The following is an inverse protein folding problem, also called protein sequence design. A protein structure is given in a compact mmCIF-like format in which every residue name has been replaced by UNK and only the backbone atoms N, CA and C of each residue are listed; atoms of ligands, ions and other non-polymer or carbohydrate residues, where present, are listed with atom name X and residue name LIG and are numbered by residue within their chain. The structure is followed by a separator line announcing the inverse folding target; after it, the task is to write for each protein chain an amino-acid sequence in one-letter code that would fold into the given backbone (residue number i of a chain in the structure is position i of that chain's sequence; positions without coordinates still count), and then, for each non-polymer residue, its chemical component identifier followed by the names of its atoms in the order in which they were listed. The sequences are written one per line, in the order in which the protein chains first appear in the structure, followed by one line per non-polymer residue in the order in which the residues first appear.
data_IF_057156211375
#
_entry.id   IF_057156211375
#
_cell.length_a   1.000
_cell.length_b   1.000
_cell.length_c   1.000
_cell.angle_alpha   90.00
_cell.angle_beta   90.00
_cell.angle_gamma   90.00
#
_symmetry.space_group_name_H-M   'P 1'
#
loop_
_entity.id
_entity.type
_entity.pdbx_description
1 polymer ?
#
# COMPACT_ATOMS: atom_id res chain seq x y z
N UNK A 1 3.77 -2.36 29.03
CA UNK A 1 4.50 -2.66 27.77
C UNK A 1 5.22 -1.75 27.27
N UNK A 2 6.80 -1.37 27.23
CA UNK A 2 6.87 0.00 26.76
C UNK A 2 6.76 0.20 25.26
N UNK A 3 6.78 0.77 24.90
CA UNK A 3 6.09 1.99 23.40
C UNK A 3 7.25 0.58 22.39
N UNK A 4 8.86 0.57 23.15
CA UNK A 4 9.57 0.39 22.23
C UNK A 4 9.01 -1.44 21.79
N UNK A 5 8.74 -2.28 22.89
CA UNK A 5 8.18 -3.49 22.63
C UNK A 5 7.20 -3.67 21.50
N UNK A 6 6.41 -2.40 21.28
CA UNK A 6 5.06 -2.56 20.59
C UNK A 6 5.48 -2.05 19.08
N UNK A 7 6.86 -1.16 19.03
CA UNK A 7 7.22 -0.56 17.68
C UNK A 7 7.74 -1.86 17.16
N UNK A 8 8.67 -2.60 18.05
CA UNK A 8 9.70 -3.71 17.22
C UNK A 8 8.64 -4.99 17.14
N UNK A 9 7.74 -5.14 17.97
CA UNK A 9 6.38 -6.28 17.85
C UNK A 9 5.88 -5.66 16.57
N UNK A 10 5.37 -4.67 16.06
CA UNK A 10 4.83 -4.27 14.91
C UNK A 10 5.92 -4.06 13.62
N UNK A 11 6.93 -4.04 13.76
CA UNK A 11 7.97 -4.19 12.85
C UNK A 11 8.17 -5.11 12.47
N UNK A 12 8.78 -6.18 13.31
CA UNK A 12 8.77 -7.95 12.93
C UNK A 12 7.06 -8.46 12.93
N UNK A 13 5.97 -7.91 13.07
CA UNK A 13 4.60 -8.57 12.18
C UNK A 13 4.90 -7.99 10.64
N UNK A 14 5.24 -6.67 10.48
CA UNK A 14 5.20 -6.52 8.98
C UNK A 14 6.44 -7.09 8.38
N UNK A 15 7.33 -7.55 8.98
CA UNK A 15 8.81 -7.83 7.93
C UNK A 15 8.19 -9.61 7.91
N UNK A 16 7.88 -9.95 9.18
CA UNK A 16 7.87 -11.63 9.24
C UNK A 16 6.61 -12.20 8.62
N UNK A 17 5.53 -11.46 8.89
CA UNK A 17 3.67 -11.82 8.41
C UNK A 17 3.24 -11.13 7.21
N UNK A 18 3.19 -10.19 7.44
CA UNK A 18 2.41 -9.11 6.37
C UNK A 18 2.94 -8.78 4.93
N UNK A 19 4.30 -8.77 5.49
CA UNK A 19 5.56 -8.67 3.99
C UNK A 19 5.19 -10.00 3.30
N UNK A 20 5.64 -10.97 3.38
CA UNK A 20 5.63 -12.09 3.10
C UNK A 20 4.45 -12.01 2.34
N UNK A 21 3.34 -12.10 3.27
CA UNK A 21 1.78 -12.33 2.29
C UNK A 21 1.78 -11.44 1.43
N UNK A 22 2.01 -10.11 1.55
CA UNK A 22 2.03 -9.00 0.84
C UNK A 22 2.72 -9.82 -0.91
N UNK A 23 3.87 -10.04 -1.02
CA UNK A 23 4.92 -10.53 -1.96
C UNK A 23 4.43 -11.73 -2.51
N UNK A 24 3.36 -12.66 -1.87
CA UNK A 24 2.84 -13.40 -2.21
C UNK A 24 1.51 -13.47 -2.70
N UNK A 25 0.47 -12.25 -2.68
CA UNK A 25 -0.19 -11.53 -3.27
C UNK A 25 -0.21 -10.95 -4.56
N UNK A 26 0.58 -9.65 -4.47
CA UNK A 26 1.66 -9.25 -5.17
C UNK A 26 2.02 -10.38 -6.46
N UNK A 27 2.63 -10.97 -6.31
CA UNK A 27 3.49 -12.34 -7.05
C UNK A 27 2.25 -13.23 -7.56
N UNK A 28 0.76 -13.49 -7.01
CA UNK A 28 -0.16 -14.45 -7.22
C UNK A 28 -0.83 -13.34 -8.29
N UNK A 29 -1.26 -12.04 -7.82
CA UNK A 29 -1.48 -11.26 -9.42
C UNK A 29 -1.27 -10.69 -10.37
N UNK A 30 0.12 -10.19 -10.46
CA UNK A 30 1.06 -9.93 -11.18
C UNK A 30 1.35 -11.45 -12.37
N UNK A 31 1.28 -12.87 -11.50
CA UNK A 31 1.89 -13.81 -12.52
C UNK A 31 3.48 -13.29 -12.57
N UNK A 32 3.85 -14.46 -12.12
CA UNK A 32 5.88 -14.12 -12.41
C UNK A 32 6.63 -13.63 -14.24
N UNK A 33 5.28 -13.87 -15.02
CA UNK A 33 5.37 -13.48 -16.25
C UNK A 33 5.93 -12.30 -16.70
N UNK A 34 5.34 -11.09 -15.40
CA UNK A 34 5.31 -9.62 -15.81
C UNK A 34 6.69 -9.04 -14.97
N UNK A 35 6.76 -9.34 -14.02
CA UNK A 35 7.92 -9.36 -13.16
C UNK A 35 9.42 -9.24 -13.66
N UNK A 36 9.63 -10.37 -13.92
CA UNK A 36 11.17 -11.27 -14.26
C UNK A 36 11.63 -10.69 -15.23
N UNK A 37 10.52 -10.68 -16.72
CA UNK A 37 11.20 -10.18 -17.45
C UNK A 37 11.45 -8.91 -17.55
N UNK A 38 10.96 -8.21 -17.26
CA UNK A 38 10.52 -6.50 -17.04
C UNK A 38 11.73 -6.21 -16.02
N UNK A 39 12.25 -6.98 -15.26
CA UNK A 39 13.30 -6.57 -14.30
C UNK A 39 14.57 -6.78 -15.01
N UNK A 40 14.52 -8.06 -15.94
CA UNK A 40 15.65 -8.38 -16.65
C UNK A 40 16.14 -8.04 -17.98
N UNK A 41 15.36 -7.22 -18.17
CA UNK A 41 15.46 -6.61 -19.54
C UNK A 41 14.91 -7.81 -21.04
N UNK A 42 13.82 -8.82 -21.06
CA UNK A 42 13.87 -10.09 -21.16
C UNK A 42 12.43 -10.16 -21.56
N UNK A 43 12.09 -10.00 -22.87
CA UNK A 43 10.57 -10.19 -23.17
C UNK A 43 10.15 -11.72 -23.29
N UNK A 44 9.13 -12.91 -22.67
CA UNK A 44 9.61 -13.87 -22.27
C UNK A 44 8.38 -14.30 -23.53
N UNK A 45 9.18 -15.76 -24.42
CA UNK A 45 8.26 -16.19 -25.17
C UNK A 45 6.87 -16.86 -24.99
N UNK A 46 5.91 -17.19 -25.54
CA UNK A 46 4.52 -17.60 -25.34
C UNK A 46 4.32 -18.64 -24.37
N UNK A 47 5.14 -19.34 -24.72
CA UNK A 47 5.22 -20.99 -23.80
C UNK A 47 6.04 -20.98 -22.56
N UNK A 48 6.62 -20.14 -22.23
CA UNK A 48 6.71 -19.86 -20.53
C UNK A 48 5.73 -19.51 -19.48
N UNK A 49 4.29 -19.29 -19.74
CA UNK A 49 3.85 -18.56 -19.44
C UNK A 49 2.38 -19.61 -18.20
N UNK A 50 3.28 -21.22 -18.07
CA UNK A 50 2.05 -22.01 -17.37
C UNK A 50 2.65 -22.57 -16.47
N UNK A 51 3.76 -22.59 -16.02
CA UNK A 51 3.76 -23.23 -14.55
C UNK A 51 4.65 -22.24 -13.41
N UNK A 52 3.75 -21.69 -12.57
CA UNK A 52 4.15 -22.40 -11.01
C UNK A 52 4.80 -20.60 -10.04
N UNK A 53 3.89 -20.37 -9.64
CA UNK A 53 3.90 -19.01 -9.12
C UNK A 53 4.41 -18.52 -7.86
N UNK A 54 5.36 -19.58 -7.34
CA UNK A 54 5.93 -19.68 -5.78
C UNK A 54 6.88 -20.38 -5.80
N UNK A 55 7.54 -20.46 -6.96
CA UNK A 55 8.54 -21.49 -7.38
C UNK A 55 10.21 -20.89 -7.79
N UNK A 56 11.05 -20.80 -7.31
CA UNK A 56 12.37 -20.56 -7.93
C UNK A 56 12.71 -20.73 -9.67
N UNK A 57 12.64 -19.39 -10.04
CA UNK A 57 12.62 -19.40 -11.89
C UNK A 57 13.76 -20.49 -12.56
N UNK A 58 15.00 -20.40 -11.64
CA UNK A 58 15.82 -21.41 -12.05
C UNK A 58 16.02 -23.17 -11.88
N UNK A 59 15.50 -23.46 -10.40
CA UNK A 59 15.47 -24.94 -9.98
C UNK A 59 13.61 -25.41 -9.94
N UNK A 60 12.87 -24.61 -10.08
CA UNK A 60 11.90 -24.95 -10.10
C UNK A 60 11.09 -25.19 -8.37
N UNK A 61 12.31 -24.82 -7.30
CA UNK A 61 12.05 -25.07 -5.71
C UNK A 61 10.80 -24.15 -5.37
N UNK A 62 9.82 -24.61 -4.36
CA UNK A 62 9.31 -23.82 -3.66
C UNK A 62 9.52 -22.81 -2.72
N UNK A 63 8.82 -21.32 -2.83
CA UNK A 63 9.74 -20.39 -2.06
C UNK A 63 8.97 -20.24 -1.07
N UNK A 64 7.81 -21.08 -1.36
CA UNK A 64 6.61 -21.06 0.19
C UNK A 64 6.40 -22.59 0.14
N UNK A 65 6.52 -22.74 1.53
CA UNK A 65 6.05 -23.81 2.01
C UNK A 65 4.79 -24.15 1.51
N UNK A 66 3.93 -25.42 1.25
CA UNK A 66 2.74 -25.93 0.86
C UNK A 66 1.66 -25.13 1.77
N UNK A 67 0.92 -24.36 1.15
CA UNK A 67 -0.12 -23.37 1.84
C UNK A 67 0.26 -22.16 2.74
N UNK A 68 1.77 -21.69 2.75
CA UNK A 68 2.08 -20.72 3.53
C UNK A 68 2.62 -19.62 2.66
N UNK A 69 2.41 -18.68 3.06
CA UNK A 69 3.15 -17.25 2.45
C UNK A 69 4.83 -17.49 2.19
N UNK A 70 5.57 -17.26 1.73
CA UNK A 70 6.95 -17.38 1.44
C UNK A 70 7.93 -17.13 2.74
N UNK A 71 8.33 -17.90 2.76
CA UNK A 71 9.31 -17.85 4.14
C UNK A 71 9.87 -16.05 4.01
N UNK A 72 9.98 -15.65 5.26
CA UNK A 72 10.65 -14.17 5.40
C UNK A 72 11.86 -14.49 4.93
N UNK A 73 12.72 -14.78 5.56
CA UNK A 73 14.27 -15.61 5.76
C UNK A 73 15.14 -15.68 4.28
N UNK A 74 13.84 -16.24 3.17
CA UNK A 74 13.97 -15.96 1.56
C UNK A 74 14.17 -14.90 1.16
N UNK A 75 13.48 -13.96 1.29
CA UNK A 75 13.59 -12.47 0.72
C UNK A 75 14.82 -11.54 1.44
N UNK A 76 14.55 -12.08 2.87
CA UNK A 76 15.80 -11.02 3.50
C UNK A 76 16.55 -11.49 3.31
N UNK A 77 17.46 -12.84 2.88
CA UNK A 77 18.40 -13.71 2.15
C UNK A 77 18.80 -13.25 1.02
N UNK A 78 17.68 -12.51 0.29
CA UNK A 78 17.85 -12.40 -1.47
C UNK A 78 18.25 -13.43 -2.26
N UNK A 79 18.18 -14.79 -1.82
CA UNK A 79 18.56 -16.10 -2.46
C UNK A 79 17.93 -17.00 -2.04
N UNK A 80 17.94 -17.94 -3.39
CA UNK A 80 17.31 -19.40 -3.33
C UNK A 80 17.74 -19.96 -1.93
N UNK A 81 17.01 -20.99 -1.33
CA UNK A 81 17.55 -21.68 -0.19
C UNK A 81 18.23 -23.18 -1.08
N UNK A 82 17.42 -23.43 -1.86
CA UNK A 82 17.95 -24.40 -2.57
C UNK A 82 19.21 -24.65 -4.05
N UNK A 83 19.26 -23.08 -4.50
CA UNK A 83 20.08 -23.04 -5.63
C UNK A 83 20.88 -22.03 -5.46
N UNK A 84 20.37 -20.97 -4.60
CA UNK A 84 21.82 -19.98 -3.67
C UNK A 84 21.67 -18.69 -5.01
N UNK A 85 20.82 -18.75 -5.95
CA UNK A 85 20.22 -18.03 -7.61
C UNK A 85 19.60 -16.21 -6.71
N UNK A 86 19.79 -15.39 -6.45
CA UNK A 86 20.11 -13.84 -6.18
C UNK A 86 18.12 -13.83 -6.68
N UNK A 87 17.59 -13.58 -5.73
CA UNK A 87 16.32 -13.18 -5.41
C UNK A 87 15.47 -11.77 -6.36
N UNK A 88 14.77 -11.70 -6.89
CA UNK A 88 14.61 -9.90 -6.99
C UNK A 88 14.61 -8.93 -6.00
N UNK A 89 15.21 -8.08 -5.59
CA UNK A 89 15.34 -6.94 -4.66
C UNK A 89 14.11 -6.54 -4.20
N UNK A 90 12.93 -6.19 -4.95
CA UNK A 90 11.83 -5.88 -4.46
C UNK A 90 11.10 -6.36 -3.64
N UNK A 91 11.16 -7.93 -3.65
CA UNK A 91 10.80 -8.95 -2.30
C UNK A 91 11.20 -8.34 -1.10
N UNK A 92 12.13 -7.95 -1.16
CA UNK A 92 13.03 -7.74 0.44
C UNK A 92 12.54 -6.12 0.53
N UNK A 93 12.33 -4.56 -0.82
CA UNK A 93 12.37 -3.79 -0.11
C UNK A 93 10.65 -3.66 0.44
N UNK A 94 9.87 -4.95 -0.25
CA UNK A 94 8.06 -4.84 0.18
C UNK A 94 8.02 -5.20 2.31
N UNK A 95 9.22 -5.98 1.99
CA UNK A 95 9.14 -6.65 3.59
C UNK A 95 9.32 -5.53 4.32
N UNK A 96 11.11 -5.10 3.82
CA UNK A 96 11.57 -3.73 4.94
C UNK A 96 10.46 -2.65 4.81
N UNK A 97 10.26 -2.35 4.01
CA UNK A 97 8.82 -1.36 3.52
C UNK A 97 7.70 -1.40 4.42
N UNK A 98 7.22 -2.56 4.31
CA UNK A 98 5.86 -2.75 5.54
C UNK A 98 6.46 -2.72 6.89
N UNK A 99 7.56 -3.57 7.18
CA UNK A 99 8.09 -3.43 8.67
C UNK A 99 8.30 -1.82 9.13
N UNK A 100 9.05 -1.22 8.56
CA UNK A 100 9.44 -0.06 8.69
C UNK A 100 8.08 1.49 9.02
N UNK A 101 7.11 1.26 8.09
CA UNK A 101 6.11 1.59 8.32
C UNK A 101 4.95 1.04 9.03
N UNK A 102 4.90 0.02 9.45
CA UNK A 102 4.16 -0.77 10.70
C UNK A 102 5.13 -0.36 12.11
N UNK A 103 6.20 -0.46 12.32
CA UNK A 103 6.93 0.39 13.49
C UNK A 103 6.90 1.84 13.22
N UNK A 104 6.96 2.84 12.23
CA UNK A 104 6.52 4.44 12.47
C UNK A 104 4.87 4.02 12.81
N UNK A 105 3.71 3.83 12.45
CA UNK A 105 2.52 3.66 12.37
C UNK A 105 2.38 3.16 14.29
N UNK A 106 2.72 2.39 14.81
CA UNK A 106 3.30 1.76 16.07
C UNK A 106 3.84 2.57 16.84
N UNK A 107 4.71 3.64 16.45
CA UNK A 107 5.81 4.55 17.47
C UNK A 107 4.73 5.74 17.79
N UNK A 108 4.08 6.69 16.48
CA UNK A 108 3.04 7.83 16.49
C UNK A 108 1.84 7.22 17.11
N UNK A 109 0.80 5.94 16.82
CA UNK A 109 0.12 6.17 17.32
C UNK A 109 -0.26 5.29 19.03
N UNK A 110 0.40 4.30 19.22
CA UNK A 110 0.75 3.74 20.01
C UNK A 110 0.10 2.31 19.85
N UNK A 111 -0.51 1.88 21.42
CA UNK A 111 -1.28 0.88 21.71
C UNK A 111 -2.96 0.85 21.84
N UNK A 112 -3.69 2.07 20.73
CA UNK A 112 -4.83 2.19 20.21
C UNK A 112 -5.24 0.77 19.25
N UNK A 113 -6.69 1.00 19.71
CA UNK A 113 -7.54 0.07 18.30
C UNK A 113 -7.40 0.95 17.29
N UNK A 114 -6.90 1.96 17.14
CA UNK A 114 -6.88 3.05 16.35
C UNK A 114 -5.52 2.83 15.34
N UNK A 115 -4.65 1.57 15.73
CA UNK A 115 -3.08 1.56 14.90
C UNK A 115 -3.87 0.43 14.15
N UNK A 116 -5.07 -0.81 14.72
CA UNK A 116 -5.56 -1.45 13.14
C UNK A 116 -6.09 -1.41 11.52
N UNK A 117 -6.49 -0.21 12.17
CA UNK A 117 -7.05 0.60 10.44
C UNK A 117 -6.10 1.30 9.75
N UNK A 118 -4.82 1.49 10.84
CA UNK A 118 -3.76 2.23 9.79
C UNK A 118 -2.80 1.05 9.41
N UNK A 119 -2.59 -0.17 10.05
CA UNK A 119 -1.81 -1.12 9.85
C UNK A 119 -2.17 -1.68 8.49
N UNK A 120 -4.00 -1.80 8.38
CA UNK A 120 -4.59 -2.28 7.23
C UNK A 120 -4.02 -1.24 6.03
N UNK A 121 -4.43 -0.39 6.28
CA UNK A 121 -4.00 0.80 5.16
C UNK A 121 -2.24 1.14 4.72
N UNK A 122 -1.42 0.43 5.71
CA UNK A 122 -0.13 0.40 4.96
C UNK A 122 -0.16 -0.93 4.37
N UNK A 123 -0.55 -1.98 4.78
CA UNK A 123 -0.54 -2.92 4.10
C UNK A 123 -0.43 -3.18 2.66
N UNK A 124 -2.05 -2.23 2.53
CA UNK A 124 -2.94 -2.29 1.09
C UNK A 124 -2.08 -1.43 0.80
N UNK A 125 -1.74 -0.01 1.17
CA UNK A 125 -1.08 0.89 0.31
C UNK A 125 0.11 0.24 -0.22
N UNK A 126 1.10 -0.29 0.10
CA UNK A 126 2.01 -1.08 0.26
C UNK A 126 1.86 -1.82 -1.55
N UNK A 127 0.80 -2.87 -1.44
CA UNK A 127 1.02 -3.81 -2.13
C UNK A 127 0.20 -2.99 -3.81
N UNK A 128 -0.56 -2.20 -2.86
CA UNK A 128 -1.15 -1.24 -4.11
C UNK A 128 -0.18 -0.61 -4.99
N UNK A 129 0.96 -0.32 -3.96
CA UNK A 129 1.70 0.91 -4.92
C UNK A 129 3.03 -0.14 -5.70
N UNK A 130 3.47 -1.27 -5.04
CA UNK A 130 3.96 -2.55 -5.46
C UNK A 130 3.41 -2.75 -7.17
N UNK A 131 2.09 -2.90 -6.75
CA UNK A 131 1.28 -3.60 -8.20
C UNK A 131 1.43 -2.37 -9.47
N UNK A 132 1.06 -0.94 -9.25
CA UNK A 132 1.37 0.00 -9.96
C UNK A 132 2.88 0.64 -10.43
N UNK A 133 3.90 0.58 -9.66
CA UNK A 133 4.94 0.46 -10.13
C UNK A 133 5.34 -0.38 -11.05
N UNK A 134 5.00 -1.86 -10.82
CA UNK A 134 5.41 -2.68 -11.64
C UNK A 134 4.57 -2.53 -13.16
N UNK A 135 3.23 -2.52 -12.99
CA UNK A 135 2.66 -2.51 -14.31
C UNK A 135 1.35 -1.28 -14.54
N UNK A 136 1.18 -0.15 -13.65
CA UNK A 136 0.51 1.04 -13.80
C UNK A 136 -0.82 0.61 -13.70
N UNK A 137 -1.30 -0.37 -12.71
CA UNK A 137 -3.22 -0.87 -12.54
C UNK A 137 -3.29 -1.23 -10.71
N UNK A 138 -4.15 -0.41 -11.02
CA UNK A 138 -4.35 -0.66 -8.81
C UNK A 138 -5.12 -1.96 -9.43
N UNK A 139 -5.09 -2.93 -8.67
CA UNK A 139 -6.14 -3.99 -9.10
C UNK A 139 -7.12 -4.10 -7.99
N UNK A 140 -8.38 -4.01 -8.42
CA UNK A 140 -10.04 -3.75 -7.73
C UNK A 140 -9.91 -4.60 -6.42
N UNK A 141 -9.36 -5.74 -6.19
CA UNK A 141 -9.40 -6.43 -5.56
C UNK A 141 -8.82 -6.53 -4.41
N UNK A 142 -7.34 -5.78 -4.43
CA UNK A 142 -6.22 -5.34 -3.49
C UNK A 142 -7.45 -3.83 -3.00
N UNK A 143 -7.94 -3.10 -3.92
CA UNK A 143 -8.70 -1.48 -3.05
C UNK A 143 -10.01 -2.28 -1.91
N UNK A 144 -10.41 -3.14 -2.72
CA UNK A 144 -11.53 -3.48 -1.71
C UNK A 144 -11.28 -4.23 -0.83
N UNK A 145 -10.65 -4.87 -0.53
CA UNK A 145 -9.85 -5.53 0.69
C UNK A 145 -9.37 -4.83 1.84
N UNK A 146 -8.32 -3.82 1.04
CA UNK A 146 -8.17 -2.71 1.98
C UNK A 146 -9.44 -1.74 2.76
N UNK A 147 -10.04 -1.43 1.67
CA UNK A 147 -11.06 -0.80 2.03
C UNK A 147 -12.07 -1.62 3.21
N UNK A 148 -12.21 -2.58 2.94
CA UNK A 148 -12.88 -3.30 4.38
C UNK A 148 -12.27 -3.35 5.16
N UNK A 149 -10.63 -3.98 5.32
CA UNK A 149 -10.14 -3.64 6.25
C UNK A 149 -10.35 -2.57 7.61
N UNK A 150 -9.88 -1.68 6.66
CA UNK A 150 -10.25 0.13 7.02
C UNK A 150 -11.35 0.16 7.55
N UNK A 151 -12.23 -0.12 6.76
CA UNK A 151 -13.59 -0.09 7.50
C UNK A 151 -13.94 -0.18 8.97
N UNK A 152 -13.76 -1.56 8.95
CA UNK A 152 -14.04 -2.47 10.32
C UNK A 152 -12.83 -2.07 11.15
N UNK A 153 -11.67 -2.17 10.83
CA UNK A 153 -10.86 -1.47 11.98
C UNK A 153 -11.49 -0.01 12.62
N UNK A 154 -11.92 0.94 11.56
CA UNK A 154 -12.25 2.39 12.09
C UNK A 154 -13.57 1.93 13.05
N UNK A 155 -14.59 1.44 12.70
CA UNK A 155 -15.40 0.83 13.60
C UNK A 155 -15.10 0.46 14.91
N UNK A 156 -14.47 -0.69 14.57
CA UNK A 156 -13.89 -1.20 16.07
C UNK A 156 -13.49 -0.02 16.76
N UNK A 157 -12.35 0.55 16.39
CA UNK A 157 -11.52 2.20 17.02
C UNK A 157 -12.53 2.36 17.46
N UNK A 158 -14.00 2.94 16.69
CA UNK A 158 -14.79 4.17 17.19
C UNK A 158 -15.38 3.19 18.53
N UNK A 159 -16.15 2.41 18.55
CA UNK A 159 -16.66 1.33 19.29
C UNK A 159 -15.72 1.02 20.95
N UNK A 160 -14.76 1.43 20.58
CA UNK A 160 -14.01 1.04 21.85
C UNK A 160 -13.52 2.52 22.38
N UNK A 161 -13.17 3.34 21.62
CA UNK A 161 -12.36 4.44 22.14
C UNK A 161 -12.70 5.91 21.52
N UNK A 162 -13.94 5.58 20.85
CA UNK A 162 -14.05 6.91 19.75
C UNK A 162 -16.07 7.76 19.96
N UNK A 163 -15.83 8.59 19.80
CA UNK A 163 -17.21 9.02 19.71
C UNK A 163 -18.28 8.53 18.25
N UNK A 164 -19.59 7.67 18.15
CA UNK A 164 -19.48 7.65 16.66
C UNK A 164 -19.72 8.56 15.40
N UNK A 165 -19.77 9.82 15.87
CA UNK A 165 -19.40 10.99 14.72
C UNK A 165 -18.02 10.23 14.25
N UNK A 166 -17.09 10.31 14.58
CA UNK A 166 -16.38 9.70 13.76
C UNK A 166 -15.95 9.19 12.83
N UNK A 167 -17.22 8.06 12.37
CA UNK A 167 -17.49 7.54 11.23
C UNK A 167 -17.88 8.82 10.52
N UNK A 168 -18.84 9.64 10.84
CA UNK A 168 -19.09 11.13 9.94
C UNK A 168 -18.06 11.40 9.61
N UNK A 169 -17.05 11.22 9.83
CA UNK A 169 -15.71 12.00 9.56
C UNK A 169 -14.79 11.42 8.27
N UNK A 170 -14.94 10.12 8.21
CA UNK A 170 -14.72 8.86 7.26
C UNK A 170 -15.43 8.75 6.20
N UNK A 171 -16.68 8.69 6.57
CA UNK A 171 -17.59 9.49 5.04
C UNK A 171 -17.42 10.10 4.38
N UNK A 172 -17.23 11.61 5.37
CA UNK A 172 -16.92 12.77 4.54
C UNK A 172 -16.21 12.68 3.61
N UNK A 173 -14.87 12.38 4.57
CA UNK A 173 -13.20 12.15 3.76
C UNK A 173 -13.50 11.58 2.41
N UNK A 174 -13.64 10.60 2.55
CA UNK A 174 -14.17 9.38 1.50
C UNK A 174 -14.76 9.66 -0.06
N UNK A 175 -15.75 11.04 0.60
CA UNK A 175 -17.02 11.56 -0.80
C UNK A 175 -15.84 12.59 -0.70
N UNK A 176 -15.44 13.26 -0.25
CA UNK A 176 -14.64 14.39 -0.76
C UNK A 176 -13.20 14.16 -1.80
N UNK A 177 -12.55 13.14 -0.98
CA UNK A 177 -11.08 13.10 -1.79
C UNK A 177 -11.73 11.81 -2.85
N UNK A 178 -12.19 10.95 -2.91
CA UNK A 178 -12.65 9.91 -3.61
C UNK A 178 -13.45 10.93 -4.78
N UNK A 179 -14.19 11.59 -4.29
CA UNK A 179 -14.95 12.53 -4.98
C UNK A 179 -14.09 13.42 -6.09
N UNK A 180 -13.24 14.11 -5.22
CA UNK A 180 -12.36 15.02 -6.28
C UNK A 180 -11.39 14.31 -6.97
N UNK A 181 -10.83 12.87 -6.72
CA UNK A 181 -10.45 12.03 -8.43
C UNK A 181 -10.84 11.59 -8.62
N UNK A 182 -12.64 11.33 -8.69
CA UNK A 182 -13.62 11.25 -9.37
C UNK A 182 -13.45 12.03 -10.41
N UNK A 183 -13.64 13.52 -10.56
CA UNK A 183 -14.00 14.54 -11.57
C UNK A 183 -12.42 14.93 -11.93
N UNK A 184 -11.30 14.27 -11.04
CA UNK A 184 -10.02 14.54 -12.13
C UNK A 184 -10.10 13.31 -13.25
N UNK A 185 -10.57 12.24 -12.96
CA UNK A 185 -10.60 11.12 -13.93
C UNK A 185 -12.03 11.09 -14.66
N UNK A 186 -12.58 11.83 -14.78
CA UNK A 186 -14.12 11.82 -15.69
C UNK A 186 -13.39 12.91 -16.61
N UNK A 187 -12.88 14.23 -16.05
CA UNK A 187 -11.92 15.09 -16.79
C UNK A 187 -10.94 14.71 -17.89
N UNK A 188 -10.39 14.03 -16.92
CA UNK A 188 -9.02 13.17 -18.34
C UNK A 188 -8.37 12.10 -17.76
N UNK A 189 -9.17 10.70 -18.21
CA UNK A 189 -9.45 9.39 -18.00
C UNK A 189 -8.09 8.72 -17.86
N UNK A 190 -7.02 9.20 -18.86
CA UNK A 190 -5.87 8.95 -19.76
C UNK A 190 -4.90 9.47 -18.49
N UNK A 191 -4.85 10.68 -17.95
CA UNK A 191 -3.91 10.83 -16.87
C UNK A 191 -4.08 10.08 -15.58
N UNK A 192 -5.54 10.02 -15.52
CA UNK A 192 -5.50 9.58 -13.75
C UNK A 192 -6.51 8.03 -13.89
N UNK A 193 -5.92 6.84 -13.46
CA UNK A 193 -6.30 5.77 -13.38
C UNK A 193 -8.01 5.46 -12.69
N UNK A 194 -8.81 5.09 -12.78
CA UNK A 194 -10.06 4.57 -11.93
C UNK A 194 -8.94 3.96 -10.25
N UNK A 195 -8.43 2.85 -10.65
CA UNK A 195 -7.68 2.63 -9.32
C UNK A 195 -6.91 4.02 -8.34
N UNK A 196 -6.63 5.04 -9.20
CA UNK A 196 -6.16 5.96 -7.64
C UNK A 196 -7.76 6.29 -7.27
N UNK A 197 -8.56 6.14 -7.71
CA UNK A 197 -9.73 6.88 -7.01
C UNK A 197 -10.24 6.29 -6.20
N UNK A 198 -10.19 4.83 -6.31
CA UNK A 198 -10.64 3.41 -5.34
C UNK A 198 -9.37 3.82 -4.20
N UNK A 199 -7.92 3.85 -4.54
CA UNK A 199 -7.17 3.77 -3.17
C UNK A 199 -7.50 5.54 -2.30
N UNK A 200 -8.06 6.38 -2.81
CA UNK A 200 -7.88 7.62 -2.41
C UNK A 200 -9.20 7.86 -1.77
N UNK A 201 -10.26 7.47 -2.36
CA UNK A 201 -11.58 6.80 -1.62
C UNK A 201 -11.18 6.24 -0.15
N UNK A 202 -10.02 4.86 -0.28
CA UNK A 202 -9.65 4.43 1.53
C UNK A 202 -8.87 5.24 2.18
N UNK A 203 -7.86 5.91 1.66
CA UNK A 203 -7.29 7.56 2.20
C UNK A 203 -7.96 8.41 3.12
N UNK A 204 -9.12 8.77 1.95
CA UNK A 204 -10.08 9.67 2.21
C UNK A 204 -10.82 8.96 3.63
N UNK A 205 -11.49 7.95 3.69
CA UNK A 205 -12.17 6.96 5.40
C UNK A 205 -11.20 7.16 6.53
N UNK A 206 -9.95 6.92 5.90
CA UNK A 206 -8.79 7.08 7.21
C UNK A 206 -8.46 8.31 7.81
N UNK A 207 -7.98 9.61 6.68
CA UNK A 207 -7.83 10.38 6.66
C UNK A 207 -9.01 11.85 7.33
N UNK A 208 -9.97 11.22 6.95
CA UNK A 208 -11.02 11.85 7.32
C UNK A 208 -12.03 11.65 8.82
N UNK A 209 -11.65 10.18 9.38
CA UNK A 209 -11.56 9.70 10.39
C UNK A 209 -10.41 10.11 11.69
N UNK A 210 -9.34 10.51 11.36
CA UNK A 210 -8.33 10.94 12.23
C UNK A 210 -8.65 12.21 12.27
N UNK A 211 -8.96 13.09 10.85
CA UNK A 211 -9.21 14.68 10.66
C UNK A 211 -10.29 15.10 11.46
N UNK A 212 -11.41 13.65 12.47
CA UNK A 212 -12.45 14.30 12.81
C UNK A 212 -12.07 15.22 14.13
N UNK A 213 -12.48 16.26 14.49
CA UNK A 213 -13.07 17.20 15.70
C UNK A 213 -13.71 17.50 16.01
N UNK A 214 -14.33 17.62 17.49
CA UNK A 214 -15.54 17.68 18.09
C UNK A 214 -15.73 19.20 17.97
N UNK A 215 -15.17 20.48 17.90
CA UNK A 215 -15.27 21.83 17.37
C UNK A 215 -15.35 21.79 15.79
N UNK A 216 -14.51 21.27 15.01
CA UNK A 216 -14.54 20.73 13.38
C UNK A 216 -15.76 19.82 12.70
N UNK A 217 -16.75 19.29 13.46
CA UNK A 217 -17.08 18.26 12.55
C UNK A 217 -16.64 17.60 11.40
N UNK A 218 -16.75 19.07 10.56
CA UNK A 218 -17.23 18.92 9.30
C UNK A 218 -15.86 19.41 8.22
N UNK A 219 -15.31 20.47 9.02
CA UNK A 219 -14.03 21.44 8.41
C UNK A 219 -12.68 20.44 8.51
N UNK A 220 -12.56 19.80 9.89
CA UNK A 220 -11.80 18.96 10.25
C UNK A 220 -11.55 17.50 9.18
N UNK A 221 -12.47 17.23 9.06
CA UNK A 221 -12.27 15.87 7.84
C UNK A 221 -12.11 16.56 6.74
N UNK A 222 -12.72 17.33 5.95
CA UNK A 222 -12.49 17.73 4.92
C UNK A 222 -10.81 18.69 4.98
N UNK A 223 -10.51 19.38 5.64
CA UNK A 223 -9.33 19.97 5.60
C UNK A 223 -8.11 18.59 5.42
N UNK A 224 -8.40 17.54 6.16
CA UNK A 224 -7.17 16.34 6.53
C UNK A 224 -7.47 15.74 4.74
N UNK A 225 -8.11 15.38 4.60
CA UNK A 225 -8.03 15.03 3.22
C UNK A 225 -8.18 15.93 2.00
N UNK A 226 -7.66 17.10 1.90
CA UNK A 226 -7.41 18.10 1.09
C UNK A 226 -6.09 18.33 1.32
N UNK A 227 -5.00 18.42 2.57
CA UNK A 227 -4.05 18.12 2.87
C UNK A 227 -3.16 16.90 2.37
N UNK A 228 -4.22 15.17 2.36
CA UNK A 228 -3.53 15.13 1.95
C UNK A 228 -3.67 14.03 0.62
N UNK A 229 -4.73 15.52 -0.47
CA UNK A 229 -4.83 15.68 -2.07
C UNK A 229 -3.09 16.41 -2.04
N UNK A 230 -3.29 17.60 -1.33
CA UNK A 230 -2.02 18.05 -1.44
C UNK A 230 -0.44 17.67 -1.56
N UNK A 231 -0.82 16.89 -0.13
CA UNK A 231 0.72 16.05 -0.68
C UNK A 231 1.15 14.99 -1.32
N UNK A 232 -0.37 14.70 -1.75
CA UNK A 232 -0.15 13.41 -3.20
C UNK A 232 0.33 14.47 -4.48
N UNK A 233 -0.08 15.32 -4.80
CA UNK A 233 0.20 15.87 -5.91
C UNK A 233 1.30 16.46 -5.68
N UNK A 234 1.78 17.25 -4.69
CA UNK A 234 3.34 17.79 -4.58
C UNK A 234 4.53 16.38 -4.89
N UNK A 235 4.16 14.99 -3.66
CA UNK A 235 4.92 13.81 -4.14
C UNK A 235 4.99 13.49 -5.26
N UNK A 236 4.04 13.36 -5.86
CA UNK A 236 3.55 13.11 -6.90
C UNK A 236 4.28 13.75 -8.49
N UNK A 237 4.07 15.23 -8.27
CA UNK A 237 4.73 15.82 -9.25
C UNK A 237 6.70 16.30 -9.10
N UNK A 238 7.21 16.00 -7.68
CA UNK A 238 8.42 16.10 -7.60
C UNK A 238 8.75 14.10 -7.98
N UNK A 239 8.29 13.34 -8.18
CA UNK A 239 8.46 11.74 -8.68
C UNK A 239 8.52 12.00 -9.68
N UNK A 240 7.46 12.86 -10.50
CA UNK A 240 7.35 12.71 -11.78
C UNK A 240 8.34 13.46 -12.48
N UNK A 241 8.75 14.74 -11.84
CA UNK A 241 9.79 15.11 -11.97
C UNK A 241 11.29 14.64 -12.88
N UNK A 242 11.36 13.93 -11.80
CA UNK A 242 12.88 13.32 -11.18
C UNK A 242 12.55 11.97 -12.94
N UNK A 243 11.68 11.49 -12.98
CA UNK A 243 11.58 10.25 -13.42
C UNK A 243 11.60 10.89 -15.31
N UNK A 244 11.08 12.15 -15.78
CA UNK A 244 10.93 12.98 -17.05
C UNK A 244 12.47 13.00 -16.89
N UNK A 245 13.22 13.82 -15.83
CA UNK A 245 14.50 14.14 -16.50
C UNK A 245 15.38 12.80 -16.71
N UNK A 246 15.19 11.34 -15.67
CA UNK A 246 15.53 10.49 -15.50
C UNK A 246 15.65 9.21 -16.70
N UNK A 247 14.19 9.40 -17.51
CA UNK A 247 13.62 8.21 -18.44
C UNK A 247 12.81 8.72 -19.49
N UNK A 248 13.23 10.63 -19.55
CA UNK A 248 12.28 11.46 -20.97
C UNK A 248 10.90 11.23 -20.69
N UNK A 249 10.16 11.92 -21.45
CA UNK A 249 8.58 12.28 -21.68
C UNK A 249 7.70 11.06 -21.93
N UNK A 250 8.29 10.06 -22.44
CA UNK A 250 7.17 9.04 -23.06
C UNK A 250 6.89 7.98 -22.40
N UNK A 251 7.11 8.03 -21.16
CA UNK A 251 6.53 7.09 -20.00
C UNK A 251 5.36 7.34 -18.85
N UNK A 252 4.18 6.61 -18.59
CA UNK A 252 3.43 7.26 -17.74
C UNK A 252 3.54 7.07 -16.35
N UNK A 253 3.54 7.32 -15.74
CA UNK A 253 4.00 7.83 -14.54
C UNK A 253 3.19 7.02 -13.25
N UNK A 254 3.58 6.47 -12.29
CA UNK A 254 2.42 5.33 -11.31
C UNK A 254 2.31 6.32 -10.22
N UNK A 255 1.08 7.23 -10.15
CA UNK A 255 0.78 8.09 -9.10
C UNK A 255 0.16 7.27 -7.94
N UNK A 256 -0.29 5.98 -7.90
CA UNK A 256 -0.59 5.29 -6.47
C UNK A 256 0.60 5.49 -5.56
N UNK A 257 1.48 5.36 -5.54
CA UNK A 257 2.74 5.12 -4.60
C UNK A 257 2.40 6.64 -3.72
N UNK A 258 2.11 7.87 -4.71
CA UNK A 258 2.48 9.43 -4.22
C UNK A 258 1.43 9.44 -3.60
N UNK A 259 -0.25 8.92 -3.52
CA UNK A 259 -1.69 9.01 -3.04
C UNK A 259 -1.37 7.87 -1.20
N UNK A 260 -0.72 7.06 -1.76
CA UNK A 260 -0.59 5.94 -0.58
C UNK A 260 0.17 6.85 1.10
N UNK A 261 1.82 7.03 0.58
CA UNK A 261 2.46 8.02 1.37
C UNK A 261 2.09 9.05 1.90
N UNK A 262 0.95 10.00 0.99
CA UNK A 262 0.36 11.26 1.54
C UNK A 262 -0.34 10.98 2.44
N UNK A 263 -1.41 10.06 2.06
CA UNK A 263 -2.92 9.01 2.72
C UNK A 263 -1.68 9.51 4.40
N UNK A 264 -1.06 8.17 4.34
CA UNK A 264 -0.23 7.77 5.83
C UNK A 264 0.26 9.11 6.47
N UNK A 265 0.79 9.77 5.80
CA UNK A 265 1.67 11.09 6.61
C UNK A 265 0.29 11.99 7.30
N UNK A 266 -0.43 12.21 6.43
CA UNK A 266 -1.73 12.81 7.27
C UNK A 266 -2.67 12.16 7.99
N UNK A 267 -2.85 10.56 7.82
CA UNK A 267 -3.07 9.92 9.06
C UNK A 267 -2.23 10.03 10.20
N UNK A 268 -0.55 10.27 10.60
CA UNK A 268 0.16 10.29 11.07
C UNK A 268 -0.27 11.48 11.81
N UNK A 269 0.04 12.71 11.02
CA UNK A 269 -0.09 14.08 11.65
C UNK A 269 -1.30 14.40 12.17
N UNK A 270 -2.65 13.28 12.18
CA UNK A 270 -3.78 13.55 12.72
C UNK A 270 -3.80 12.35 14.14
N UNK A 271 -2.75 11.31 14.48
CA UNK A 271 -3.05 10.83 15.32
C UNK A 271 -2.67 11.28 16.85
#
# INVERSE_FOLDING_TARGET
MSDVALVVGAALVGAVVVGPVLNHAITWWLGWRVVLPLLLGRVPAAGELGRSRTRCAQCGAGLAPAGLPARPAVALAGRCPRCHTRLPAWLAAVELVTAALFGLAAAVIGPAVALVPVLALVAGGVAMSAVDLAVMRIPTRFAYVTAGLVTLGLVLATAVDGPARRLWGAVVGAAVLGGLMLVLHLISPRMLGFGDVRLATVVGLAAGWFGWRSDLPVIGPVQAVLNAGLVAALVGAVAGLVLLVARGRDRPFPFGPAIAVAGLLVVLANA
#
